data_IF_802773291789
#
_entry.id   IF_802773291789
#
_cell.length_a   1.000
_cell.length_b   1.000
_cell.length_c   1.000
_cell.angle_alpha   90.00
_cell.angle_beta   90.00
_cell.angle_gamma   90.00
#
_symmetry.space_group_name_H-M   'P 1'
#
loop_
_entity.id
_entity.type
_entity.pdbx_description
1 polymer ?
#
# COMPACT_ATOMS: atom_id res chain seq x y z
N UNK A 1 -24.50 -28.31 24.63
CA UNK A 1 -24.55 -27.41 23.15
C UNK A 1 -23.57 -26.43 23.98
N UNK A 2 -22.35 -26.99 23.18
CA UNK A 2 -20.90 -26.26 23.29
C UNK A 2 -21.27 -24.73 22.03
N UNK A 3 -21.00 -23.60 22.92
CA UNK A 3 -20.84 -22.27 22.31
C UNK A 3 -19.45 -22.38 22.00
N UNK A 4 -19.48 -22.60 20.47
CA UNK A 4 -17.95 -22.42 19.90
C UNK A 4 -17.85 -20.64 19.98
N UNK A 5 -17.09 -20.01 20.84
CA UNK A 5 -16.71 -18.73 20.45
C UNK A 5 -16.10 -18.93 19.33
N UNK A 6 -16.72 -17.87 18.40
CA UNK A 6 -16.40 -17.06 17.30
C UNK A 6 -15.10 -16.41 17.35
N UNK A 7 -14.17 -16.43 17.12
CA UNK A 7 -12.66 -15.46 18.02
C UNK A 7 -13.45 -14.40 16.87
N UNK A 8 -12.86 -13.01 17.41
CA UNK A 8 -13.29 -11.76 16.64
C UNK A 8 -12.38 -11.73 15.91
N UNK A 9 -12.89 -11.70 14.33
CA UNK A 9 -11.93 -11.58 13.32
C UNK A 9 -11.06 -9.87 13.93
N UNK A 10 -9.87 -10.10 13.75
CA UNK A 10 -8.92 -9.06 14.18
C UNK A 10 -9.31 -7.73 12.54
N UNK A 11 -9.67 -6.71 13.32
CA UNK A 11 -9.88 -5.70 12.11
C UNK A 11 -8.64 -5.11 11.78
N UNK A 12 -8.27 -5.17 10.30
CA UNK A 12 -6.92 -4.81 9.59
C UNK A 12 -6.41 -3.46 10.17
N UNK A 13 -5.56 -2.99 10.56
CA UNK A 13 -5.23 -1.53 10.92
C UNK A 13 -4.73 -0.99 10.07
N UNK A 14 -5.28 0.05 9.02
CA UNK A 14 -5.18 1.08 8.25
C UNK A 14 -4.13 2.08 8.79
N UNK A 15 -3.61 2.08 9.53
CA UNK A 15 -2.91 2.75 10.56
C UNK A 15 -1.55 2.02 10.22
N UNK A 16 -1.26 0.83 10.10
CA UNK A 16 0.05 -0.02 9.49
C UNK A 16 0.10 0.42 7.99
N UNK A 17 -0.81 0.98 7.29
CA UNK A 17 -0.15 1.35 5.70
C UNK A 17 -0.12 2.30 5.54
N UNK A 18 -0.63 3.45 6.31
CA UNK A 18 -0.66 4.72 5.94
C UNK A 18 0.15 5.65 6.55
N UNK A 19 0.63 5.06 8.00
CA UNK A 19 1.25 6.02 8.96
C UNK A 19 2.73 4.64 9.28
N UNK A 20 3.32 4.35 8.60
CA UNK A 20 4.28 2.83 8.99
C UNK A 20 5.24 3.58 9.69
N UNK A 21 6.10 2.73 10.59
CA UNK A 21 7.18 2.98 11.22
C UNK A 21 8.57 1.95 10.58
N UNK A 22 8.27 1.24 9.81
CA UNK A 22 8.93 0.35 9.55
C UNK A 22 8.57 -0.17 7.98
N UNK A 23 8.98 -0.26 6.79
CA UNK A 23 8.65 -0.92 5.47
C UNK A 23 9.61 -1.61 4.84
N UNK A 24 8.94 -2.64 4.58
CA UNK A 24 9.86 -3.79 3.67
C UNK A 24 9.92 -3.52 2.19
N UNK A 25 10.62 -3.35 1.55
CA UNK A 25 10.63 -3.31 0.22
C UNK A 25 11.20 -5.04 -0.72
N UNK A 26 9.99 -5.90 -1.23
CA UNK A 26 10.40 -6.81 -1.24
C UNK A 26 10.55 -6.34 -3.05
N UNK A 27 11.80 -7.54 -4.04
CA UNK A 27 11.64 -6.81 -5.09
C UNK A 27 12.61 -5.49 -4.92
N UNK A 28 13.25 -5.16 -3.91
CA UNK A 28 14.60 -4.29 -4.12
C UNK A 28 15.28 -3.80 -4.88
N UNK A 29 15.75 -2.89 -5.86
CA UNK A 29 16.56 -2.84 -6.75
C UNK A 29 17.53 -1.67 -6.94
N UNK A 30 18.72 -1.75 -7.33
CA UNK A 30 19.70 -0.74 -7.78
C UNK A 30 19.15 0.18 -8.64
N UNK A 31 17.87 -0.71 -9.97
CA UNK A 31 18.16 -0.11 -10.97
C UNK A 31 17.37 1.20 -11.60
N UNK A 32 17.75 1.81 -12.17
CA UNK A 32 16.92 2.80 -12.16
C UNK A 32 15.53 2.58 -12.98
N UNK A 33 14.67 2.91 -12.87
CA UNK A 33 13.23 2.51 -13.60
C UNK A 33 12.52 1.22 -13.26
N UNK A 34 13.29 0.71 -12.19
CA UNK A 34 12.64 -0.73 -11.71
C UNK A 34 12.04 -0.29 -11.03
N UNK A 35 10.74 -0.84 -10.37
CA UNK A 35 9.70 -0.46 -9.22
C UNK A 35 10.16 -0.30 -7.83
N UNK A 36 10.87 -0.97 -7.61
CA UNK A 36 11.52 -1.11 -6.14
C UNK A 36 12.62 -0.14 -6.11
N UNK A 37 13.35 0.43 -6.86
CA UNK A 37 14.47 1.48 -6.34
C UNK A 37 13.28 2.72 -6.87
N UNK A 38 12.41 2.68 -7.15
CA UNK A 38 11.35 3.78 -7.55
C UNK A 38 10.96 4.46 -6.14
N UNK A 39 10.24 3.17 -5.55
CA UNK A 39 9.68 3.18 -3.94
C UNK A 39 10.87 3.82 -2.79
N UNK A 40 12.10 2.99 -2.78
CA UNK A 40 13.14 3.24 -2.03
C UNK A 40 13.70 4.79 -2.09
N UNK A 41 13.80 5.47 -3.87
CA UNK A 41 14.60 6.73 -3.98
C UNK A 41 13.01 7.27 -3.69
N UNK A 42 11.52 7.44 -3.69
CA UNK A 42 10.37 8.23 -3.11
C UNK A 42 10.69 8.36 -1.32
N UNK A 43 11.26 6.95 -1.02
CA UNK A 43 10.98 7.68 0.75
C UNK A 43 12.27 8.14 1.02
N UNK A 44 13.58 8.08 0.43
CA UNK A 44 14.70 8.57 0.73
C UNK A 44 14.38 9.81 0.12
N UNK A 45 13.75 10.71 -0.89
CA UNK A 45 14.05 11.50 -1.40
C UNK A 45 12.98 12.61 -0.20
N UNK A 46 12.00 11.62 0.30
CA UNK A 46 11.11 12.50 1.19
C UNK A 46 11.18 12.46 2.74
N UNK A 47 12.63 11.91 2.92
CA UNK A 47 13.15 11.86 4.85
C UNK A 47 12.57 10.51 4.80
N UNK A 48 12.06 9.84 4.98
CA UNK A 48 11.44 8.63 6.10
C UNK A 48 12.12 8.32 6.93
N UNK A 49 12.09 8.71 7.97
CA UNK A 49 12.87 8.40 9.23
C UNK A 49 12.89 6.84 9.85
N UNK A 50 12.15 5.89 9.20
CA UNK A 50 11.54 4.74 9.71
C UNK A 50 12.63 3.99 9.39
N UNK A 51 12.21 2.52 9.63
CA UNK A 51 13.05 1.31 9.39
C UNK A 51 13.11 0.83 8.25
N UNK A 52 13.74 0.70 6.94
CA UNK A 52 13.71 0.40 5.50
C UNK A 52 14.36 -0.86 5.85
N UNK A 53 13.51 -2.06 5.42
CA UNK A 53 14.31 -3.61 4.61
C UNK A 53 14.38 -3.68 3.48
N UNK A 54 15.31 -4.07 2.74
CA UNK A 54 15.54 -4.53 1.48
C UNK A 54 15.75 -6.04 1.20
N UNK A 55 14.58 -6.43 0.18
CA UNK A 55 14.87 -7.99 -0.15
C UNK A 55 14.92 -8.32 -1.43
N UNK A 56 16.25 -8.91 -1.74
CA UNK A 56 16.47 -9.11 -3.07
C UNK A 56 17.31 -10.42 -2.95
N UNK A 57 16.83 -11.61 -3.19
CA UNK A 57 17.80 -12.80 -3.25
C UNK A 57 18.95 -13.11 -4.07
N UNK A 58 19.12 -11.91 -5.05
CA UNK A 58 20.18 -11.92 -5.76
C UNK A 58 21.22 -10.59 -5.10
N UNK A 59 21.15 -10.29 -4.31
CA UNK A 59 21.48 -8.74 -3.80
C UNK A 59 22.06 -8.85 -2.21
N UNK A 60 23.26 -8.61 -1.99
CA UNK A 60 23.44 -8.65 -0.49
C UNK A 60 23.25 -7.14 0.18
N UNK A 61 23.32 -5.82 -0.79
CA UNK A 61 23.64 -4.51 -0.92
C UNK A 61 22.57 -3.71 -1.82
N UNK A 62 21.89 -2.88 -1.37
CA UNK A 62 21.27 -1.87 -2.17
C UNK A 62 21.64 -0.52 -1.67
N UNK A 63 21.99 0.37 -2.64
CA UNK A 63 21.99 1.73 -2.27
C UNK A 63 22.58 1.85 -0.74
N UNK A 64 23.92 1.14 -0.76
CA UNK A 64 24.60 1.49 0.95
C UNK A 64 23.96 0.41 2.05
N UNK A 65 22.88 0.17 1.87
CA UNK A 65 21.70 -0.82 2.89
C UNK A 65 22.63 -2.23 2.41
N UNK A 66 22.37 -3.04 3.71
CA UNK A 66 22.16 -4.41 3.67
C UNK A 66 20.69 -4.84 3.39
N UNK A 67 21.19 -5.75 2.61
CA UNK A 67 19.51 -6.57 1.64
C UNK A 67 19.53 -8.02 2.17
N UNK A 68 18.14 -8.28 2.87
CA UNK A 68 17.84 -10.01 3.01
C UNK A 68 17.65 -10.24 1.95
N UNK A 69 17.95 -11.67 1.71
CA UNK A 69 17.93 -12.74 1.00
C UNK A 69 16.19 -13.08 0.54
N UNK A 70 15.23 -13.08 1.47
CA UNK A 70 14.18 -13.75 1.97
C UNK A 70 13.16 -12.67 2.66
N UNK A 71 12.11 -13.00 2.69
CA UNK A 71 11.05 -12.35 3.61
C UNK A 71 11.02 -12.83 5.04
N UNK A 72 11.57 -14.46 5.14
CA UNK A 72 11.62 -15.04 6.38
C UNK A 72 12.49 -15.03 7.32
N UNK A 73 14.03 -13.64 6.87
CA UNK A 73 14.50 -13.05 7.63
C UNK A 73 14.54 -11.77 8.14
N UNK A 74 12.72 -11.04 7.71
CA UNK A 74 12.44 -9.99 8.36
C UNK A 74 12.24 -10.06 10.09
N UNK A 75 12.38 -8.75 10.23
CA UNK A 75 11.90 -8.91 11.85
C UNK A 75 10.16 -9.22 11.65
N UNK A 76 10.18 -9.93 13.33
CA UNK A 76 7.93 -9.65 12.87
C UNK A 76 7.90 -8.54 13.41
N UNK A 77 6.40 -8.39 12.57
CA UNK A 77 5.61 -7.34 12.91
C UNK A 77 6.03 -5.96 12.28
N UNK A 78 6.58 -5.97 10.97
CA UNK A 78 6.88 -4.94 10.09
C UNK A 78 5.53 -4.46 10.10
N UNK A 79 5.68 -3.26 9.63
CA UNK A 79 4.37 -2.32 9.49
C UNK A 79 3.76 -2.75 8.47
N UNK A 80 4.64 -2.47 6.87
CA UNK A 80 3.96 -2.67 6.09
C UNK A 80 5.20 -3.16 5.06
N UNK A 81 4.28 -3.91 3.59
CA UNK A 81 5.49 -4.20 2.42
C UNK A 81 5.04 -4.15 1.75
N UNK A 82 5.92 -3.44 0.77
CA UNK A 82 5.46 -3.17 -0.88
C UNK A 82 6.09 -4.26 -1.69
N UNK A 83 5.00 -4.74 -2.13
CA UNK A 83 5.33 -5.91 -3.48
C UNK A 83 5.85 -5.30 -5.08
N UNK A 84 7.04 -4.88 -5.18
CA UNK A 84 7.53 -4.63 -6.39
C UNK A 84 8.40 -5.74 -7.25
N UNK A 85 7.30 -6.93 -7.40
CA UNK A 85 7.63 -8.22 -7.89
C UNK A 85 6.83 -8.90 -8.56
N UNK A 86 7.02 -9.25 -9.87
CA UNK A 86 6.16 -10.16 -10.74
C UNK A 86 5.27 -11.13 -10.07
N UNK A 87 3.78 -10.98 -10.70
CA UNK A 87 2.44 -11.23 -10.30
C UNK A 87 2.71 -12.89 -9.57
N UNK A 88 2.91 -13.83 -10.39
CA UNK A 88 3.98 -15.29 -9.80
C UNK A 88 4.16 -15.46 -8.46
N UNK A 89 5.15 -15.01 -8.10
CA UNK A 89 5.85 -14.86 -6.87
C UNK A 89 5.01 -13.76 -5.77
N UNK A 90 3.50 -13.09 -5.83
CA UNK A 90 2.93 -12.74 -5.28
C UNK A 90 2.39 -13.54 -4.19
N UNK A 91 1.77 -14.77 -4.31
CA UNK A 91 0.79 -15.30 -3.55
C UNK A 91 1.79 -15.68 -2.48
N UNK A 92 3.29 -16.68 -2.82
CA UNK A 92 3.79 -16.83 -1.84
C UNK A 92 4.75 -16.05 -1.11
N UNK A 93 4.82 -15.28 -1.38
CA UNK A 93 5.59 -13.41 -0.74
C UNK A 93 4.19 -13.27 0.25
N UNK A 94 2.92 -12.99 -0.04
CA UNK A 94 2.01 -12.53 1.40
C UNK A 94 1.39 -14.05 1.91
N UNK A 95 1.75 -15.25 1.56
CA UNK A 95 1.70 -16.04 2.74
C UNK A 95 2.88 -16.14 3.82
N UNK A 96 4.29 -15.86 3.17
CA UNK A 96 5.58 -15.66 3.86
C UNK A 96 5.49 -13.96 4.71
N UNK A 97 4.81 -13.00 4.17
CA UNK A 97 4.72 -12.05 5.35
C UNK A 97 3.55 -12.14 6.18
N UNK A 98 2.56 -12.87 6.21
CA UNK A 98 1.37 -13.49 7.20
C UNK A 98 2.19 -14.07 8.17
N UNK A 99 3.30 -15.22 8.00
CA UNK A 99 4.22 -15.53 9.06
C UNK A 99 4.55 -14.78 9.70
N UNK A 100 5.39 -13.48 9.42
CA UNK A 100 6.19 -12.63 9.86
C UNK A 100 5.20 -11.97 10.46
N UNK A 101 3.85 -11.67 10.59
CA UNK A 101 3.21 -11.04 11.06
C UNK A 101 2.94 -9.47 10.79
N UNK A 102 3.74 -9.43 8.77
CA UNK A 102 3.33 -8.04 8.69
C UNK A 102 2.13 -7.23 8.40
N UNK A 103 2.13 -6.13 8.79
CA UNK A 103 0.61 -5.83 8.97
C UNK A 103 -0.14 -4.98 7.99
N UNK A 104 0.53 -4.54 7.07
CA UNK A 104 -0.10 -4.30 5.60
C UNK A 104 0.76 -4.46 4.52
N UNK A 105 -0.01 -4.90 3.51
CA UNK A 105 0.90 -5.03 2.05
C UNK A 105 0.18 -4.40 0.84
N UNK A 106 1.26 -3.15 -0.13
CA UNK A 106 0.94 -3.00 -0.93
C UNK A 106 1.69 -3.71 -2.40
N UNK A 107 0.60 -4.41 -3.00
CA UNK A 107 0.39 -5.14 -4.21
C UNK A 107 -0.01 -4.58 -6.01
N UNK A 108 1.64 -4.01 -6.15
CA UNK A 108 1.48 -3.14 -7.47
C UNK A 108 1.10 -4.31 -9.05
N UNK A 109 1.36 -5.50 -8.47
CA UNK A 109 1.74 -6.34 -9.92
C UNK A 109 -0.18 -6.44 -9.95
N UNK A 110 -0.56 -5.98 -11.48
CA UNK A 110 -2.04 -6.99 -12.33
C UNK A 110 -1.37 -8.70 -12.87
N UNK A 111 -2.91 -9.19 -13.33
CA UNK A 111 -3.10 -9.89 -13.33
C UNK A 111 -3.64 -10.89 -12.45
N UNK A 112 -4.49 -10.50 -12.26
CA UNK A 112 -5.75 -11.36 -10.99
C UNK A 112 -6.44 -11.48 -11.03
N UNK A 113 -7.74 -10.59 -10.74
CA UNK A 113 -9.20 -10.64 -11.23
C UNK A 113 -9.93 -10.47 -11.84
N UNK A 114 -8.88 -9.30 -12.61
CA UNK A 114 -9.04 -8.34 -14.02
C UNK A 114 -8.48 -9.40 -15.20
N UNK A 115 -7.54 -10.46 -14.90
CA UNK A 115 -7.30 -11.15 -15.43
C UNK A 115 -7.56 -12.59 -15.91
N UNK A 116 -9.23 -12.75 -15.31
CA UNK A 116 -9.70 -13.77 -15.34
C UNK A 116 -9.82 -15.01 -14.42
N UNK A 117 -10.33 -15.88 -14.49
CA UNK A 117 -10.76 -17.22 -13.42
C UNK A 117 -9.34 -17.27 -12.84
N UNK A 118 -8.27 -17.72 -13.07
CA UNK A 118 -7.11 -18.19 -12.19
C UNK A 118 -6.55 -17.28 -11.36
N UNK A 119 -6.42 -15.62 -12.22
CA UNK A 119 -5.72 -14.33 -11.24
C UNK A 119 -7.03 -14.18 -10.35
N UNK A 120 -8.45 -14.32 -10.80
CA UNK A 120 -9.36 -14.41 -9.33
C UNK A 120 -9.39 -15.28 -8.26
N UNK A 121 -9.06 -16.47 -8.52
CA UNK A 121 -9.12 -17.63 -7.61
C UNK A 121 -7.27 -17.41 -6.62
N UNK A 122 -6.42 -16.92 -7.16
CA UNK A 122 -5.30 -16.32 -6.35
C UNK A 122 -5.42 -15.16 -5.49
N UNK A 123 -6.39 -14.18 -5.90
CA UNK A 123 -6.25 -12.57 -5.48
C UNK A 123 -7.75 -13.56 -4.14
N UNK A 124 -8.53 -14.42 -4.25
CA UNK A 124 -9.48 -14.75 -3.09
C UNK A 124 -8.37 -15.43 -1.85
N UNK A 125 -7.75 -15.86 -2.20
CA UNK A 125 -6.35 -16.86 -1.62
C UNK A 125 -5.76 -15.82 -0.64
N UNK A 126 -5.34 -15.07 -1.76
CA UNK A 126 -4.26 -13.73 -0.77
C UNK A 126 -5.77 -13.12 -0.19
N UNK A 127 -6.57 -12.50 -0.32
CA UNK A 127 -7.86 -12.15 0.64
C UNK A 127 -7.98 -13.42 1.98
N UNK A 128 -7.93 -14.11 1.84
CA UNK A 128 -8.18 -15.33 2.93
C UNK A 128 -7.34 -15.36 3.85
N UNK A 129 -5.75 -15.17 3.05
CA UNK A 129 -4.49 -15.08 4.03
C UNK A 129 -4.48 -14.03 5.02
N UNK A 130 -5.10 -12.77 4.44
CA UNK A 130 -4.99 -11.34 5.01
C UNK A 130 -6.18 -11.11 5.68
N UNK A 131 -6.98 -12.07 6.14
CA UNK A 131 -7.98 -12.03 6.70
C UNK A 131 -7.84 -12.72 7.78
N UNK A 132 -7.17 -14.05 7.74
CA UNK A 132 -6.76 -15.14 8.97
C UNK A 132 -5.24 -13.99 9.81
N UNK A 133 -4.65 -13.17 8.79
CA UNK A 133 -3.52 -12.72 9.45
C UNK A 133 -3.75 -11.17 10.30
N UNK A 134 -5.17 -10.67 9.81
CA UNK A 134 -5.71 -9.37 10.61
C UNK A 134 -4.37 -8.03 9.48
N UNK A 135 -4.49 -8.68 8.09
CA UNK A 135 -3.08 -7.72 7.65
C UNK A 135 -3.86 -7.27 6.56
N UNK A 136 -3.86 -5.77 6.40
CA UNK A 136 -4.01 -5.00 5.18
C UNK A 136 -3.72 -5.32 3.66
N UNK A 137 -4.51 -4.96 3.10
CA UNK A 137 -3.96 -5.29 1.63
C UNK A 137 -4.54 -4.17 0.82
N UNK A 138 -3.67 -3.75 -0.11
CA UNK A 138 -3.89 -2.30 -0.68
C UNK A 138 -3.20 -3.08 -2.57
N UNK A 139 -4.96 -3.34 -2.90
CA UNK A 139 -4.20 -3.78 -4.66
C UNK A 139 -5.13 -4.91 -4.60
N UNK A 140 -4.28 -6.11 -5.20
CA UNK A 140 -3.32 -5.55 -6.26
C UNK A 140 -3.92 -4.85 -7.17
N UNK A 141 -2.84 -4.64 -8.27
CA UNK A 141 -3.16 -3.60 -9.43
C UNK A 141 -3.23 -2.37 -9.15
N UNK A 142 -2.39 -1.63 -8.47
CA UNK A 142 -2.94 -0.51 -8.13
C UNK A 142 -1.44 0.20 -7.97
N UNK A 143 -1.43 2.06 -7.97
CA UNK A 143 -0.59 2.68 -7.56
C UNK A 143 0.44 2.78 -6.53
N UNK A 144 -0.73 2.55 -5.22
CA UNK A 144 -0.14 2.35 -3.89
C UNK A 144 -0.70 3.84 -3.45
N UNK A 145 0.05 4.17 -2.01
CA UNK A 145 -0.54 5.04 -1.41
C UNK A 145 0.76 6.08 -0.99
N UNK A 146 0.04 7.43 0.02
CA UNK A 146 0.84 8.49 -0.16
C UNK A 146 0.50 9.27 0.85
N UNK A 147 0.73 9.35 2.47
CA UNK A 147 0.94 10.12 3.20
C UNK A 147 1.32 11.39 2.93
N UNK A 148 1.20 12.76 2.74
CA UNK A 148 1.30 13.73 2.47
C UNK A 148 1.60 14.44 3.52
N UNK A 149 0.90 14.18 4.69
CA UNK A 149 1.45 14.20 6.23
C UNK A 149 2.40 14.36 6.83
N UNK A 150 2.80 13.11 6.71
CA UNK A 150 4.08 12.11 7.18
C UNK A 150 5.40 12.19 5.98
N UNK A 151 5.07 12.44 4.92
CA UNK A 151 6.18 12.04 3.76
C UNK A 151 6.22 11.09 3.58
N UNK A 152 5.44 9.93 3.55
CA UNK A 152 5.53 8.15 3.18
C UNK A 152 4.87 8.17 1.88
N UNK A 153 5.09 8.03 0.28
CA UNK A 153 5.21 7.81 -0.08
C UNK A 153 5.31 6.37 -0.69
N UNK A 154 4.36 5.63 -0.29
CA UNK A 154 4.48 4.05 -0.92
C UNK A 154 4.03 3.81 -2.09
N UNK A 155 4.89 4.22 -3.39
CA UNK A 155 4.23 4.07 -4.54
C UNK A 155 5.56 4.21 -5.81
N UNK A 156 5.87 3.60 -7.01
CA UNK A 156 6.71 3.66 -7.56
C UNK A 156 6.83 5.11 -8.43
N UNK A 157 5.78 5.37 -8.54
CA UNK A 157 5.40 6.76 -9.29
C UNK A 157 6.47 7.85 -8.46
N UNK A 158 7.07 8.51 -8.73
CA UNK A 158 8.19 9.76 -8.86
C UNK A 158 7.24 10.98 -7.90
N UNK A 159 7.52 11.32 -6.39
CA UNK A 159 7.00 11.91 -5.50
C UNK A 159 7.78 12.65 -4.61
N UNK A 160 7.64 14.11 -4.92
CA UNK A 160 8.27 15.24 -3.82
C UNK A 160 6.92 15.94 -3.52
N UNK A 161 7.27 15.58 -2.09
CA UNK A 161 6.44 16.06 -0.78
C UNK A 161 7.12 17.44 -0.45
N UNK A 162 6.82 18.68 -0.64
CA UNK A 162 7.16 20.25 0.00
C UNK A 162 6.85 19.97 0.97
N UNK A 163 8.29 20.00 1.81
CA UNK A 163 7.98 20.50 3.50
C UNK A 163 7.55 21.28 3.71
N UNK A 164 7.73 22.59 3.60
CA UNK A 164 7.46 23.99 3.67
C UNK A 164 5.13 23.55 3.29
N UNK A 165 4.97 23.30 2.30
CA UNK A 165 3.58 22.85 2.16
C UNK A 165 2.87 21.62 3.26
N UNK A 166 3.54 21.37 3.94
CA UNK A 166 3.29 19.74 5.06
C UNK A 166 2.55 20.96 6.52
N UNK A 167 1.23 20.74 6.66
CA UNK A 167 0.62 22.05 7.74
C UNK A 167 -0.38 21.05 7.90
N UNK A 168 -0.04 19.97 8.90
CA UNK A 168 -0.76 19.23 9.67
C UNK A 168 -1.83 19.94 10.88
N UNK A 169 -2.24 21.12 10.93
CA UNK A 169 -3.20 22.01 11.33
C UNK A 169 -4.01 22.50 10.47
N UNK A 170 -3.31 22.56 9.04
CA UNK A 170 -4.91 22.50 8.05
C UNK A 170 -5.65 21.70 7.46
N UNK A 171 -6.98 22.70 7.46
CA UNK A 171 -7.84 21.02 6.56
C UNK A 171 -7.18 20.77 5.06
N UNK A 172 -6.87 19.50 4.99
CA UNK A 172 -6.35 19.06 3.70
C UNK A 172 -7.09 17.81 3.17
N UNK A 173 -7.22 17.77 2.25
CA UNK A 173 -8.11 16.51 1.08
C UNK A 173 -6.93 15.27 1.05
N UNK A 174 -8.27 14.22 1.47
CA UNK A 174 -7.87 12.82 1.20
C UNK A 174 -8.44 12.51 -0.26
N UNK A 175 -7.84 11.67 -1.05
CA UNK A 175 -8.17 11.39 -2.28
C UNK A 175 -7.94 9.40 -2.52
N UNK A 176 -9.22 9.21 -2.32
CA UNK A 176 -9.09 7.40 -2.83
C UNK A 176 -10.09 7.16 -3.81
N UNK A 177 -9.24 6.32 -5.16
CA UNK A 177 -9.37 5.90 -5.98
C UNK A 177 -9.20 4.51 -6.62
N UNK A 178 -10.36 4.18 -7.13
CA UNK A 178 -9.57 2.36 -7.42
C UNK A 178 -8.77 2.92 -8.53
N UNK A 179 -8.65 3.44 -9.11
CA UNK A 179 -7.63 4.01 -10.66
C UNK A 179 -6.41 4.76 -10.11
N UNK A 180 -5.32 4.18 -10.37
CA UNK A 180 -4.10 5.01 -9.91
C UNK A 180 -3.58 6.03 -10.65
N UNK A 181 -4.00 6.05 -11.80
CA UNK A 181 -4.37 7.19 -12.84
C UNK A 181 -5.17 8.17 -12.52
N UNK A 182 -6.41 7.90 -12.41
CA UNK A 182 -7.46 9.22 -11.59
C UNK A 182 -6.67 9.43 -10.45
N UNK A 183 -6.39 9.08 -9.46
CA UNK A 183 -5.87 9.22 -8.50
C UNK A 183 -4.52 10.73 -8.83
N UNK A 184 -3.91 9.93 -9.85
CA UNK A 184 -2.53 10.88 -10.18
C UNK A 184 -3.23 12.18 -10.86
N UNK A 185 -4.24 12.30 -11.46
CA UNK A 185 -4.66 12.98 -12.58
C UNK A 185 -5.46 14.14 -11.26
N UNK A 186 -5.94 13.53 -10.15
CA UNK A 186 -6.48 14.58 -8.95
C UNK A 186 -5.74 14.81 -8.32
N UNK A 187 -4.74 14.47 -7.70
CA UNK A 187 -3.81 15.12 -6.64
C UNK A 187 -2.88 16.18 -7.98
N UNK A 188 -2.93 15.99 -8.99
CA UNK A 188 -1.80 17.15 -9.87
C UNK A 188 -2.72 18.37 -9.93
N UNK A 189 -4.23 17.97 -9.97
CA UNK A 189 -5.44 19.22 -10.31
C UNK A 189 -5.48 19.64 -9.24
N UNK A 190 -5.72 19.15 -8.03
CA UNK A 190 -6.35 19.80 -6.49
C UNK A 190 -4.61 20.47 -6.20
N UNK A 191 -3.16 19.99 -6.45
CA UNK A 191 -2.20 20.92 -6.11
C UNK A 191 -1.95 21.76 -7.29
N UNK A 192 -2.03 21.91 -8.21
CA UNK A 192 -1.87 22.84 -9.43
C UNK A 192 -3.15 24.14 -8.71
N UNK A 193 -3.77 24.31 -8.20
CA UNK A 193 -4.59 24.70 -7.27
C UNK A 193 -4.36 25.13 -6.03
N UNK A 194 -3.21 24.85 -5.58
CA UNK A 194 -3.06 25.08 -4.17
C UNK A 194 -3.28 24.20 -3.03
N UNK A 195 -4.81 23.47 -3.13
CA UNK A 195 -5.29 22.85 -2.21
C UNK A 195 -4.25 21.87 -1.87
N UNK A 196 -4.40 22.10 -0.35
CA UNK A 196 -3.32 20.80 0.33
C UNK A 196 -4.03 19.53 0.42
N UNK A 197 -2.98 18.65 0.31
CA UNK A 197 -3.62 17.00 -0.25
C UNK A 197 -3.19 16.20 1.11
N UNK A 198 -3.99 15.34 2.05
CA UNK A 198 -3.51 14.76 3.04
C UNK A 198 -3.12 13.45 3.01
N UNK A 199 -3.65 12.48 1.93
CA UNK A 199 -3.38 11.37 1.51
C UNK A 199 -4.12 11.15 -0.07
N UNK A 200 -3.21 10.58 -0.61
CA UNK A 200 -3.64 9.73 -1.81
C UNK A 200 -3.81 7.80 -1.64
N UNK A 201 -4.69 7.63 -2.33
CA UNK A 201 -4.81 6.05 -1.82
C UNK A 201 -5.35 5.26 -3.01
N UNK A 202 -4.30 4.18 -4.16
CA UNK A 202 -4.74 3.19 -4.94
C UNK A 202 -5.44 2.24 -4.93
N UNK A 203 -6.71 2.06 -4.55
CA UNK A 203 -7.11 0.53 -3.87
C UNK A 203 -6.79 -0.32 -4.89
N UNK A 204 -7.35 -0.51 -6.31
CA UNK A 204 -7.08 -1.05 -7.24
C UNK A 204 -7.41 -2.22 -7.37
N UNK A 205 -7.75 -3.39 -7.07
CA UNK A 205 -8.64 -4.31 -7.39
C UNK A 205 -9.00 -4.46 -5.83
N UNK A 206 -9.05 -4.25 -4.81
CA UNK A 206 -9.27 -4.30 -3.32
C UNK A 206 -9.64 -5.56 -3.03
N UNK A 207 -8.85 -6.50 -3.39
CA UNK A 207 -8.79 -7.87 -2.66
C UNK A 207 -9.42 -8.42 -1.08
N UNK A 208 -8.80 -7.21 -0.64
CA UNK A 208 -9.45 -7.91 1.01
C UNK A 208 -9.70 -6.28 1.90
N UNK A 209 -9.01 -5.04 1.30
CA UNK A 209 -9.32 -3.52 1.78
C UNK A 209 -10.15 -3.21 0.91
N UNK A 210 -11.09 -2.60 1.26
CA UNK A 210 -11.78 -1.82 0.32
C UNK A 210 -11.37 -0.28 0.32
N UNK A 211 -12.23 0.54 -1.00
CA UNK A 211 -12.55 1.88 -0.62
C UNK A 211 -12.99 2.45 0.69
N UNK A 212 -13.69 2.04 1.21
CA UNK A 212 -14.86 1.94 2.31
C UNK A 212 -13.47 1.99 3.70
N UNK A 213 -12.62 1.56 3.46
CA UNK A 213 -12.34 0.97 5.11
C UNK A 213 -11.21 2.13 4.62
N UNK A 214 -10.94 2.85 3.71
CA UNK A 214 -9.88 4.10 3.30
C UNK A 214 -10.21 5.04 4.22
N UNK A 215 -11.48 5.55 3.51
CA UNK A 215 -12.31 6.31 3.73
C UNK A 215 -12.60 6.90 5.11
N UNK A 216 -13.53 5.56 5.75
CA UNK A 216 -13.48 5.65 7.51
C UNK A 216 -12.33 6.70 8.01
N UNK A 217 -10.96 5.67 7.86
CA UNK A 217 -9.48 6.23 8.25
C UNK A 217 -9.77 7.17 8.08
N UNK A 218 -9.73 8.10 7.32
CA UNK A 218 -9.59 9.37 6.67
C UNK A 218 -10.74 10.60 7.54
N UNK A 219 -11.90 10.02 6.88
CA UNK A 219 -12.85 10.49 8.19
C UNK A 219 -12.27 10.92 9.85
N UNK A 220 -11.63 9.93 10.90
CA UNK A 220 -11.48 9.93 11.71
C UNK A 220 -9.53 10.68 11.74
N UNK A 221 -9.18 11.08 10.69
CA UNK A 221 -8.48 11.96 10.66
C UNK A 221 -8.57 13.51 11.06
N UNK A 222 -8.02 14.48 12.02
CA UNK A 222 -8.42 15.70 12.01
C UNK A 222 -7.48 16.84 11.37
N UNK A 223 -6.88 16.06 10.45
CA UNK A 223 -6.32 16.93 9.43
C UNK A 223 -7.06 16.65 8.10
N UNK A 224 -7.39 15.81 8.13
CA UNK A 224 -8.96 15.12 6.78
C UNK A 224 -9.97 15.85 6.61
N UNK A 225 -10.52 17.34 5.88
CA UNK A 225 -11.69 17.61 6.14
C UNK A 225 -12.76 17.47 4.81
N UNK A 226 -12.27 16.70 3.45
CA UNK A 226 -13.20 16.07 2.36
C UNK A 226 -12.42 15.04 2.08
N UNK A 227 -12.79 13.94 1.34
CA UNK A 227 -12.46 13.02 0.69
C UNK A 227 -13.06 12.91 -0.20
N UNK A 228 -12.76 13.17 -1.39
CA UNK A 228 -12.89 12.42 -2.63
C UNK A 228 -12.60 11.15 -3.13
N UNK A 229 -13.81 11.07 -3.33
CA UNK A 229 -13.85 8.77 -3.75
C UNK A 229 -14.19 8.82 -5.35
N UNK A 230 -13.42 8.11 -6.01
CA UNK A 230 -13.52 7.66 -6.97
C UNK A 230 -13.20 6.36 -7.45
N UNK A 231 -14.90 5.50 -7.76
CA UNK A 231 -14.68 4.18 -7.78
C UNK A 231 -15.60 4.30 -9.17
N UNK A 232 -14.59 3.74 -10.01
CA UNK A 232 -15.43 3.33 -11.30
C UNK A 232 -15.61 1.69 -11.78
N UNK A 233 -16.50 1.60 -12.11
CA UNK A 233 -17.01 -0.02 -12.21
C UNK A 233 -16.14 -0.22 -13.78
N UNK A 234 -15.22 -0.22 -13.13
CA UNK A 234 -14.19 -0.81 -14.69
C UNK A 234 -13.82 -2.10 -14.78
N UNK A 235 -14.36 -2.88 -14.16
CA UNK A 235 -13.94 -3.96 -14.25
C UNK A 235 -14.95 -5.06 -14.43
N UNK A 236 -16.13 -4.56 -15.08
CA UNK A 236 -17.19 -5.23 -15.13
C UNK A 236 -17.82 -6.42 -13.97
N UNK A 237 -17.61 -5.76 -12.66
CA UNK A 237 -18.23 -5.95 -11.63
C UNK A 237 -19.39 -5.37 -11.00
N UNK A 238 -20.90 -5.33 -11.37
CA UNK A 238 -21.86 -4.37 -11.98
C UNK A 238 -22.22 -3.60 -10.43
N UNK A 239 -22.35 -2.60 -10.85
CA UNK A 239 -23.51 -1.58 -9.82
C UNK A 239 -24.29 -2.34 -9.28
N UNK A 240 -24.01 -2.44 -8.28
CA UNK A 240 -24.97 -2.75 -6.93
C UNK A 240 -25.70 -1.62 -6.35
#
# INVERSE_FOLDING_TARGET
MTTTEMAAAVRPDIGRLLRPRSIAIVGASATPGALGASVLGNLERNGFAGDIHLINPKRSEIAGRACLASVDQLPEGVDVAVLAIPQPFVLDTVRALAARRVGAVVIFSAGFAEAGERGMAEQREIARLAAEAGMVVEGPNCLGCINYLQRVPLTFVEVNIDAQQVDAARPAIGVVSQSGAMMTVLCTTLASRALPLSHAISTGNEAASHAEDYVDFLLEQPSTRVVAMIKANGYGHGIV
#
